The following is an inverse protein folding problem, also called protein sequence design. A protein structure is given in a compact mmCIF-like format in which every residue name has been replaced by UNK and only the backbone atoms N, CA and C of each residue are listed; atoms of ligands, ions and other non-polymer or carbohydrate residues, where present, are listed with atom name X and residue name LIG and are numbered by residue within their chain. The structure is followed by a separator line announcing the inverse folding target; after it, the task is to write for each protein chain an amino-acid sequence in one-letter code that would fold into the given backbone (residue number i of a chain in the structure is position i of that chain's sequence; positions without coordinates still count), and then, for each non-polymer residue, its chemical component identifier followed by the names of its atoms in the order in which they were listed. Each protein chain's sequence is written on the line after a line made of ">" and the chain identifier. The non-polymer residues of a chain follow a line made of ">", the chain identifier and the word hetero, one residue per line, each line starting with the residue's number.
data_IF_839987746394
#
_entry.id   IF_839987746394
#
_cell.length_a   1.000
_cell.length_b   1.000
_cell.length_c   1.000
_cell.angle_alpha   90.00
_cell.angle_beta   90.00
_cell.angle_gamma   90.00
#
_symmetry.space_group_name_H-M   'P 1'
#
loop_
_entity.id
_entity.type
_entity.pdbx_description
1 polymer ?
#
# COMPACT_ATOMS: atom_id res chain seq x y z
N UNK A 1 7.46 -23.72 4.26
CA UNK A 1 8.09 -22.72 5.44
C UNK A 1 6.56 -22.08 6.43
N UNK A 2 5.93 -21.15 5.42
CA UNK A 2 5.00 -20.67 6.40
C UNK A 2 4.45 -21.30 6.72
N UNK A 3 3.70 -22.80 6.22
CA UNK A 3 2.66 -24.13 6.92
C UNK A 3 3.39 -24.59 8.00
N UNK A 4 5.11 -24.70 8.36
CA UNK A 4 6.05 -25.36 9.15
C UNK A 4 5.76 -24.66 10.20
N UNK A 5 5.80 -22.95 9.83
CA UNK A 5 5.47 -21.80 11.52
C UNK A 5 4.49 -22.41 11.46
N UNK A 6 3.16 -22.31 11.22
CA UNK A 6 1.58 -22.60 11.42
C UNK A 6 1.87 -23.80 12.14
N UNK A 7 2.39 -24.92 11.70
CA UNK A 7 2.41 -25.96 12.42
C UNK A 7 2.75 -26.27 13.99
N UNK A 8 4.05 -25.73 13.79
CA UNK A 8 4.65 -25.54 14.96
C UNK A 8 4.62 -24.66 15.48
N UNK A 9 3.72 -23.03 15.47
CA UNK A 9 3.04 -22.57 16.51
C UNK A 9 1.49 -22.91 17.27
N UNK A 10 1.17 -24.26 16.26
CA UNK A 10 -0.04 -24.89 17.06
C UNK A 10 0.83 -25.93 17.58
N UNK A 11 1.79 -26.97 17.06
CA UNK A 11 2.45 -27.79 18.04
C UNK A 11 2.80 -27.69 19.30
N UNK A 12 3.52 -25.82 19.56
CA UNK A 12 3.70 -25.27 20.50
C UNK A 12 2.80 -25.19 21.58
N UNK A 13 1.53 -24.73 21.06
CA UNK A 13 0.13 -24.52 21.70
C UNK A 13 -0.40 -25.97 22.01
N UNK A 14 -0.63 -26.77 21.61
CA UNK A 14 -0.72 -28.76 21.69
C UNK A 14 0.07 -29.16 22.99
N UNK A 15 1.67 -28.71 23.20
CA UNK A 15 2.33 -29.31 24.34
C UNK A 15 2.38 -28.74 25.60
N UNK A 16 1.47 -27.44 25.08
CA UNK A 16 1.27 -26.51 26.34
C UNK A 16 0.13 -27.27 27.28
N UNK A 17 -0.94 -27.94 26.37
CA UNK A 17 -2.59 -28.07 26.74
C UNK A 17 -1.88 -29.74 27.77
N UNK A 18 -0.95 -30.13 27.28
CA UNK A 18 -0.71 -31.61 27.58
C UNK A 18 0.40 -31.62 28.81
N UNK A 19 1.36 -30.36 28.90
CA UNK A 19 2.77 -30.89 29.64
C UNK A 19 2.12 -29.81 30.42
N UNK A 20 2.81 -30.47 32.05
CA UNK A 20 3.25 -29.06 33.28
C UNK A 20 3.71 -28.10 33.06
N UNK A 21 3.74 -27.54 34.37
CA UNK A 21 4.53 -26.17 33.73
C UNK A 21 5.78 -25.68 34.02
N UNK A 22 6.24 -26.92 34.86
CA UNK A 22 7.67 -27.21 35.19
C UNK A 22 8.80 -27.79 33.77
N UNK A 23 7.24 -28.29 32.90
CA UNK A 23 7.96 -29.22 31.56
C UNK A 23 8.13 -28.01 30.05
N UNK A 24 6.94 -27.34 30.74
CA UNK A 24 7.41 -26.22 29.43
C UNK A 24 8.37 -25.02 29.20
N UNK A 25 8.77 -24.84 30.29
CA UNK A 25 10.40 -23.99 30.29
C UNK A 25 11.25 -25.24 29.71
N UNK A 26 11.06 -25.15 28.52
CA UNK A 26 12.12 -25.72 27.35
C UNK A 26 11.58 -26.55 26.27
N UNK A 27 10.58 -26.50 25.92
CA UNK A 27 9.85 -27.11 24.71
C UNK A 27 10.38 -27.09 23.31
N UNK A 28 10.97 -28.33 22.79
CA UNK A 28 11.79 -28.55 21.82
C UNK A 28 10.54 -27.66 20.45
N UNK A 29 9.58 -27.56 20.65
CA UNK A 29 8.63 -26.52 19.86
C UNK A 29 9.18 -25.37 20.16
N UNK A 30 9.36 -24.67 21.27
CA UNK A 30 9.85 -23.20 20.92
C UNK A 30 10.99 -22.98 20.59
N UNK A 31 11.91 -24.03 20.40
CA UNK A 31 13.27 -23.42 19.71
C UNK A 31 12.58 -23.99 18.36
N UNK A 32 12.01 -24.66 17.86
CA UNK A 32 11.64 -24.66 16.20
C UNK A 32 10.52 -23.46 15.79
N UNK A 33 9.76 -23.08 16.89
CA UNK A 33 9.31 -21.84 16.37
C UNK A 33 10.04 -20.58 16.29
N UNK A 34 10.87 -20.33 17.14
CA UNK A 34 11.60 -19.15 16.94
C UNK A 34 12.90 -19.38 15.80
N UNK A 35 13.32 -20.76 15.46
CA UNK A 35 13.96 -20.93 14.08
C UNK A 35 13.22 -20.69 12.87
N UNK A 36 11.72 -21.09 12.82
CA UNK A 36 11.15 -20.86 12.14
C UNK A 36 10.41 -19.61 11.57
N UNK A 37 10.55 -18.92 12.72
CA UNK A 37 10.09 -17.42 12.47
C UNK A 37 11.59 -16.86 12.06
N UNK A 38 12.49 -16.64 12.53
CA UNK A 38 13.69 -16.22 12.42
C UNK A 38 14.01 -16.23 10.83
N UNK A 39 13.72 -17.59 10.53
CA UNK A 39 14.55 -17.84 8.94
C UNK A 39 12.80 -16.76 7.99
N UNK A 40 12.33 -17.53 8.29
CA UNK A 40 10.83 -17.13 7.87
C UNK A 40 10.82 -15.25 7.78
N UNK A 41 11.03 -14.89 9.02
CA UNK A 41 11.44 -13.03 8.54
C UNK A 41 12.66 -13.38 8.08
N UNK A 42 14.09 -13.75 7.26
CA UNK A 42 15.03 -13.59 6.78
C UNK A 42 14.64 -13.73 5.19
N UNK A 43 13.72 -14.76 5.13
CA UNK A 43 13.13 -15.18 3.70
C UNK A 43 12.45 -14.16 3.10
N UNK A 44 10.71 -13.95 3.58
CA UNK A 44 9.99 -14.03 3.30
C UNK A 44 10.07 -12.38 2.93
N UNK A 45 8.87 -12.31 1.36
CA UNK A 45 8.07 -13.00 0.93
C UNK A 45 8.49 -13.69 0.04
N UNK A 46 9.86 -13.83 -0.90
CA UNK A 46 10.77 -14.65 -2.27
C UNK A 46 10.82 -16.17 -1.65
N UNK A 47 11.14 -16.60 -0.27
CA UNK A 47 11.78 -17.43 -0.31
C UNK A 47 13.41 -17.50 -0.16
N UNK A 48 14.08 -16.56 -0.52
CA UNK A 48 15.31 -15.75 -0.58
C UNK A 48 15.55 -15.19 0.54
N UNK A 49 17.03 -14.97 1.29
CA UNK A 49 17.45 -14.23 2.16
C UNK A 49 18.28 -12.85 1.29
N UNK A 50 17.65 -11.49 2.27
CA UNK A 50 18.17 -10.85 1.49
C UNK A 50 18.26 -9.38 2.60
N UNK A 51 19.47 -9.31 3.20
CA UNK A 51 20.78 -9.70 2.29
C UNK A 51 21.49 -11.23 2.68
N UNK A 52 22.10 -11.99 2.16
CA UNK A 52 22.28 -13.61 2.57
C UNK A 52 22.63 -13.50 4.01
N UNK A 53 23.37 -11.98 4.70
CA UNK A 53 23.99 -12.64 6.06
C UNK A 53 23.06 -12.91 7.04
N UNK A 54 21.63 -12.63 6.37
CA UNK A 54 20.08 -12.77 7.92
C UNK A 54 20.21 -14.00 8.15
N UNK A 55 20.32 -14.93 7.05
CA UNK A 55 20.77 -16.50 7.10
C UNK A 55 21.59 -16.63 8.32
N UNK A 56 22.49 -16.49 8.36
CA UNK A 56 23.68 -16.66 9.22
C UNK A 56 23.17 -15.83 10.87
N UNK A 57 22.42 -14.51 10.77
CA UNK A 57 21.85 -14.40 11.81
C UNK A 57 20.84 -15.13 12.68
N UNK A 58 19.73 -15.62 11.82
CA UNK A 58 18.68 -16.36 12.09
C UNK A 58 19.21 -17.78 12.67
N UNK A 59 20.55 -18.51 11.91
CA UNK A 59 21.00 -19.44 11.90
C UNK A 59 21.54 -19.28 13.90
N UNK A 60 22.11 -18.72 13.86
CA UNK A 60 22.68 -18.29 15.23
C UNK A 60 21.74 -18.20 16.45
N UNK A 61 20.50 -17.25 16.25
CA UNK A 61 19.89 -16.91 17.06
C UNK A 61 19.19 -18.78 17.46
N UNK A 62 18.79 -19.49 16.25
CA UNK A 62 18.51 -21.25 16.45
C UNK A 62 19.10 -21.69 17.21
N UNK A 63 20.88 -21.45 16.80
CA UNK A 63 21.49 -22.39 17.86
C UNK A 63 21.70 -22.06 19.33
N UNK A 64 21.19 -20.75 19.73
CA UNK A 64 21.46 -20.01 20.78
C UNK A 64 20.60 -20.61 21.43
N UNK A 65 19.20 -21.00 21.27
CA UNK A 65 18.03 -21.04 21.81
C UNK A 65 18.29 -22.81 22.22
N UNK A 66 18.44 -23.09 21.44
CA UNK A 66 18.53 -25.21 21.06
C UNK A 66 19.52 -25.13 22.31
N UNK A 67 20.69 -24.93 22.08
CA UNK A 67 22.07 -24.54 23.26
C UNK A 67 21.63 -23.81 24.55
N UNK A 68 20.67 -23.01 24.60
CA UNK A 68 19.96 -22.89 26.07
C UNK A 68 19.26 -24.32 26.06
N UNK A 69 17.82 -24.78 25.83
CA UNK A 69 17.79 -25.97 26.02
C UNK A 69 18.61 -27.25 26.91
N UNK A 70 19.71 -27.27 25.77
CA UNK A 70 20.85 -27.97 26.67
C UNK A 70 21.28 -27.72 27.61
N UNK A 71 21.64 -26.81 27.84
CA UNK A 71 22.61 -26.55 28.86
C UNK A 71 21.66 -25.80 30.04
N UNK A 72 20.07 -25.70 30.06
CA UNK A 72 19.71 -25.80 31.40
C UNK A 72 19.18 -24.20 31.64
N UNK A 73 18.39 -23.92 32.65
CA UNK A 73 17.98 -22.66 32.67
C UNK A 73 18.91 -21.56 33.20
N UNK A 74 19.63 -22.12 34.00
CA UNK A 74 20.97 -20.99 34.70
C UNK A 74 21.57 -20.26 33.50
N UNK A 75 22.16 -20.79 31.77
CA UNK A 75 22.24 -20.26 31.46
C UNK A 75 21.57 -18.67 30.53
N UNK A 76 20.43 -18.87 30.70
CA UNK A 76 19.23 -17.82 30.25
C UNK A 76 19.23 -16.96 31.30
N UNK A 77 19.72 -17.62 32.93
CA UNK A 77 20.01 -16.66 34.06
C UNK A 77 21.25 -15.15 33.75
N UNK A 78 22.26 -15.98 32.75
CA UNK A 78 23.71 -15.40 33.05
C UNK A 78 23.58 -13.66 31.91
N UNK A 79 24.19 -12.89 32.23
CA UNK A 79 23.85 -11.09 32.13
C UNK A 79 23.97 -11.09 30.68
N UNK A 80 24.61 -11.85 30.07
CA UNK A 80 24.65 -11.68 28.72
C UNK A 80 24.23 -12.27 27.95
N UNK A 81 22.75 -13.10 28.19
CA UNK A 81 21.89 -13.38 27.57
C UNK A 81 20.56 -12.59 27.29
N UNK A 82 20.15 -11.96 28.17
CA UNK A 82 18.59 -11.00 27.88
C UNK A 82 19.23 -10.19 27.60
N UNK A 83 20.59 -9.24 27.76
CA UNK A 83 21.03 -7.84 28.01
C UNK A 83 22.04 -7.17 26.23
N UNK A 84 22.97 -8.14 25.95
CA UNK A 84 23.20 -7.69 24.52
C UNK A 84 23.04 -8.65 23.08
N UNK A 85 23.16 -9.99 23.33
CA UNK A 85 23.04 -11.00 22.22
C UNK A 85 22.24 -11.42 21.23
N UNK A 86 20.81 -11.21 22.23
CA UNK A 86 19.41 -12.10 21.67
C UNK A 86 18.70 -10.24 21.10
N UNK A 87 18.52 -9.09 21.49
CA UNK A 87 18.42 -7.82 20.91
C UNK A 87 18.84 -7.67 19.98
N UNK A 88 20.59 -8.03 19.74
CA UNK A 88 21.31 -7.43 19.16
C UNK A 88 21.24 -8.52 17.56
N UNK A 89 20.73 -9.87 17.71
CA UNK A 89 20.34 -10.67 16.75
C UNK A 89 19.14 -10.25 16.28
N UNK A 90 18.20 -9.72 16.63
CA UNK A 90 16.95 -9.09 16.56
C UNK A 90 16.79 -8.15 15.65
N UNK A 91 17.86 -7.46 16.24
CA UNK A 91 18.06 -5.77 15.61
C UNK A 91 18.66 -6.21 13.77
N UNK A 92 19.46 -7.17 13.91
CA UNK A 92 20.24 -7.60 12.82
C UNK A 92 18.81 -8.50 11.81
N UNK A 93 18.15 -8.98 12.37
CA UNK A 93 17.22 -9.57 11.74
C UNK A 93 15.79 -8.33 11.17
N UNK A 94 15.74 -7.59 11.86
CA UNK A 94 14.69 -6.30 11.79
C UNK A 94 15.29 -5.49 10.96
N UNK A 95 16.51 -4.99 10.90
CA UNK A 95 17.50 -4.46 10.28
C UNK A 95 17.75 -5.02 8.62
N UNK A 96 18.11 -6.02 8.41
CA UNK A 96 17.99 -7.11 7.49
C UNK A 96 16.64 -7.00 6.54
N UNK A 97 15.45 -7.05 7.00
CA UNK A 97 14.02 -6.63 6.27
C UNK A 97 13.96 -5.46 6.48
N UNK A 98 14.42 -4.16 7.13
CA UNK A 98 14.62 -2.91 6.75
C UNK A 98 15.20 -2.92 5.26
N UNK A 99 16.38 -2.93 5.30
CA UNK A 99 17.47 -3.41 4.43
C UNK A 99 16.34 -3.57 3.00
N UNK A 100 16.02 -4.61 2.93
CA UNK A 100 15.57 -5.55 1.84
C UNK A 100 14.15 -4.95 1.58
N UNK A 101 13.24 -4.33 2.24
CA UNK A 101 12.05 -3.17 2.31
C UNK A 101 12.23 -2.17 1.20
N UNK A 102 13.57 -1.54 1.62
CA UNK A 102 14.17 0.20 1.39
C UNK A 102 14.71 -0.28 -0.07
N UNK A 103 15.58 -1.05 -0.45
CA UNK A 103 16.37 -1.24 -1.47
C UNK A 103 15.95 -2.08 -2.48
N UNK A 104 15.57 -3.40 -2.18
CA UNK A 104 15.06 -4.86 -3.26
C UNK A 104 13.90 -4.77 -3.18
N UNK A 105 12.64 -4.50 -2.30
CA UNK A 105 11.63 -5.22 -2.55
C UNK A 105 11.03 -4.43 -3.26
N UNK A 106 10.15 -5.32 -4.68
CA UNK A 106 8.81 -4.62 -5.47
C UNK A 106 7.53 -4.04 -4.75
N UNK A 107 6.57 -3.29 -5.32
CA UNK A 107 5.53 -3.19 -4.65
C UNK A 107 4.64 -4.61 -4.39
N UNK A 108 4.79 -5.40 -4.84
CA UNK A 108 3.86 -6.74 -4.38
C UNK A 108 4.52 -7.23 -3.44
N UNK A 109 5.55 -7.47 -3.07
CA UNK A 109 6.80 -7.52 -1.88
C UNK A 109 6.34 -6.97 -0.75
N UNK A 110 6.13 -5.47 -1.11
CA UNK A 110 6.35 -4.61 -0.02
C UNK A 110 4.58 -4.77 0.99
N UNK A 111 3.62 -4.74 -0.10
CA UNK A 111 2.69 -5.08 0.64
C UNK A 111 2.44 -6.06 1.10
N UNK A 112 3.03 -7.62 0.34
CA UNK A 112 2.76 -9.30 1.60
C UNK A 112 3.51 -9.25 2.97
N UNK A 113 4.28 -8.09 3.10
CA UNK A 113 5.61 -7.40 4.67
C UNK A 113 4.38 -7.00 5.17
N UNK A 114 3.30 -6.02 5.29
CA UNK A 114 2.45 -5.42 5.58
C UNK A 114 1.49 -6.08 6.69
N UNK A 115 1.24 -7.58 6.83
CA UNK A 115 0.69 -8.53 7.56
C UNK A 115 1.36 -8.89 8.63
N UNK A 116 2.99 -9.55 7.96
CA UNK A 116 3.68 -10.14 9.20
C UNK A 116 4.54 -8.82 9.92
N UNK A 117 4.49 -7.72 9.59
CA UNK A 117 4.96 -6.81 10.25
C UNK A 117 3.97 -5.97 11.34
N UNK A 118 2.90 -5.92 11.06
CA UNK A 118 1.78 -5.45 11.47
C UNK A 118 1.55 -6.37 12.87
N UNK A 119 1.73 -7.67 12.58
CA UNK A 119 1.36 -8.99 13.40
C UNK A 119 2.74 -8.58 14.72
N UNK A 120 3.65 -8.98 14.19
CA UNK A 120 5.34 -8.59 14.66
C UNK A 120 4.93 -7.45 15.74
N UNK A 121 4.57 -6.32 15.27
CA UNK A 121 4.90 -5.09 15.98
C UNK A 121 3.42 -5.00 16.88
N UNK A 122 2.43 -5.87 17.14
CA UNK A 122 0.88 -6.04 18.08
C UNK A 122 2.36 -6.95 18.82
N UNK A 123 2.64 -7.88 18.42
CA UNK A 123 3.38 -9.19 19.51
C UNK A 123 4.52 -8.03 20.69
N UNK A 124 5.62 -7.27 19.45
CA UNK A 124 6.38 -6.78 20.66
C UNK A 124 5.93 -5.61 21.67
N UNK A 125 4.38 -5.15 21.15
CA UNK A 125 4.22 -3.97 21.68
C UNK A 125 3.79 -4.61 23.18
N UNK A 126 2.86 -6.07 23.13
CA UNK A 126 2.28 -6.59 24.26
C UNK A 126 3.60 -7.18 25.04
N UNK A 127 4.15 -7.59 24.62
CA UNK A 127 5.54 -7.79 25.39
C UNK A 127 6.17 -7.08 26.30
N UNK A 128 6.07 -5.75 25.46
CA UNK A 128 6.97 -4.51 26.16
C UNK A 128 5.74 -3.69 27.20
N UNK A 129 4.94 -4.00 27.07
CA UNK A 129 3.57 -3.19 27.44
C UNK A 129 3.46 -3.75 29.11
N UNK A 130 3.37 -5.30 29.02
CA UNK A 130 3.59 -6.53 30.16
C UNK A 130 4.96 -6.02 31.37
N UNK A 131 5.95 -6.07 30.24
CA UNK A 131 7.10 -5.98 31.10
C UNK A 131 7.39 -4.83 31.56
N UNK A 132 6.75 -3.06 30.98
CA UNK A 132 6.77 -1.98 31.87
C UNK A 132 5.74 -2.06 32.53
N UNK A 133 4.31 -2.38 32.99
CA UNK A 133 3.51 -2.67 33.64
C UNK A 133 3.87 -3.28 34.91
N UNK A 134 4.60 -4.74 34.15
CA UNK A 134 4.87 -5.74 35.60
C UNK A 134 6.01 -4.73 36.57
N UNK A 135 7.04 -4.56 36.00
CA UNK A 135 8.42 -3.34 36.64
C UNK A 135 7.75 -2.44 37.11
N UNK A 136 6.57 -1.80 36.80
CA UNK A 136 6.13 -1.04 37.78
C UNK A 136 4.52 -0.87 39.32
N UNK A 137 4.52 -2.00 38.90
CA UNK A 137 3.45 -2.62 39.92
C UNK A 137 4.39 -3.43 41.10
N UNK A 138 5.40 -4.50 40.38
CA UNK A 138 5.73 -5.26 41.48
C UNK A 138 7.31 -5.07 41.72
N UNK A 139 8.12 -3.28 40.67
CA UNK A 139 9.33 -3.34 41.13
C UNK A 139 10.52 -4.35 40.30
N UNK A 140 10.03 -5.26 39.41
CA UNK A 140 10.65 -6.30 39.25
C UNK A 140 9.84 -7.19 38.47
N UNK A 141 10.45 -7.89 37.32
CA UNK A 141 10.15 -9.17 36.05
C UNK A 141 8.88 -9.41 37.06
N UNK A 142 8.00 -9.78 36.46
CA UNK A 142 6.92 -11.08 37.09
C UNK A 142 7.62 -12.74 36.95
N UNK A 143 7.99 -13.26 37.81
CA UNK A 143 8.92 -14.33 38.28
C UNK A 143 7.66 -15.38 38.30
N UNK A 144 6.48 -15.61 38.43
CA UNK A 144 5.27 -16.27 38.15
C UNK A 144 4.08 -15.71 37.98
N UNK A 145 3.65 -15.75 36.68
CA UNK A 145 2.78 -14.63 35.95
C UNK A 145 1.33 -15.51 36.38
N UNK A 146 0.45 -14.93 36.52
CA UNK A 146 -0.98 -15.89 36.59
C UNK A 146 -1.36 -16.49 35.23
N UNK A 147 -1.84 -17.40 35.70
CA UNK A 147 -2.38 -18.28 34.26
C UNK A 147 -2.99 -17.78 33.45
N UNK A 148 -3.81 -16.83 33.71
CA UNK A 148 -4.37 -16.05 32.60
C UNK A 148 -3.56 -15.32 31.63
N UNK A 149 -2.58 -14.81 32.03
CA UNK A 149 -1.54 -13.97 31.77
C UNK A 149 -0.32 -14.73 30.65
N UNK A 150 -0.55 -16.60 31.25
CA UNK A 150 0.43 -16.93 30.37
C UNK A 150 -0.53 -17.42 29.31
N UNK A 151 -1.70 -17.54 29.27
CA UNK A 151 -2.73 -18.42 28.44
C UNK A 151 -2.76 -17.13 27.22
N UNK A 152 -2.24 -15.66 27.55
CA UNK A 152 -2.64 -14.85 26.87
C UNK A 152 -1.19 -14.63 26.32
N UNK A 153 -0.08 -15.17 26.47
CA UNK A 153 1.32 -14.94 25.78
C UNK A 153 1.04 -15.88 24.91
N UNK A 154 0.66 -17.20 24.95
CA UNK A 154 0.79 -18.24 24.38
C UNK A 154 -0.03 -18.36 23.38
N UNK A 155 -1.25 -17.56 23.16
CA UNK A 155 -1.79 -17.19 21.99
C UNK A 155 -1.69 -16.73 21.29
N UNK A 156 -0.39 -15.41 21.47
CA UNK A 156 -0.08 -14.50 20.79
C UNK A 156 1.10 -15.01 20.07
N UNK A 157 2.00 -15.89 20.59
CA UNK A 157 2.94 -16.78 19.83
C UNK A 157 2.16 -17.36 18.25
N UNK A 158 1.31 -17.47 18.27
CA UNK A 158 0.18 -17.45 16.49
C UNK A 158 0.11 -16.18 15.54
N UNK A 159 -0.10 -15.15 16.78
CA UNK A 159 -0.49 -13.97 16.00
C UNK A 159 0.85 -13.59 14.65
N UNK A 160 2.07 -13.92 14.71
CA UNK A 160 3.09 -14.11 13.58
C UNK A 160 2.87 -14.50 12.34
N UNK A 161 2.41 -15.76 13.11
CA UNK A 161 2.38 -17.22 11.91
C UNK A 161 1.67 -17.00 10.76
N UNK A 162 -0.02 -16.39 11.85
CA UNK A 162 -1.10 -15.90 11.11
C UNK A 162 -1.00 -14.57 10.50
N UNK A 163 -0.09 -13.74 10.60
CA UNK A 163 0.71 -12.13 9.86
C UNK A 163 0.88 -12.71 8.62
N UNK A 164 1.94 -13.86 8.56
CA UNK A 164 2.17 -14.34 7.71
C UNK A 164 1.93 -15.06 6.25
N UNK A 165 0.80 -15.84 7.08
CA UNK A 165 0.33 -16.22 6.07
C UNK A 165 -1.05 -15.76 5.24
N UNK A 166 -1.58 -14.89 6.09
CA UNK A 166 -2.57 -12.97 5.54
C UNK A 166 -1.28 -12.63 5.01
N UNK A 167 -0.16 -12.44 4.84
CA UNK A 167 0.25 -11.95 3.75
C UNK A 167 0.63 -12.47 2.44
N UNK A 168 0.10 -13.28 2.48
CA UNK A 168 0.38 -14.47 1.16
C UNK A 168 -1.03 -15.10 0.78
N UNK A 169 -2.29 -14.92 1.68
CA UNK A 169 -3.59 -15.40 1.08
C UNK A 169 -4.52 -14.28 0.72
N UNK A 170 -4.51 -13.21 1.47
CA UNK A 170 -5.53 -11.97 1.74
C UNK A 170 -4.73 -10.80 0.72
N UNK A 171 -5.47 -10.62 -0.52
CA UNK A 171 -5.35 -9.49 -1.04
C UNK A 171 -5.02 -8.04 -0.47
N UNK A 172 -4.23 -7.14 -0.59
CA UNK A 172 -3.60 -5.85 -0.40
C UNK A 172 -5.04 -5.05 -0.25
N UNK A 173 -4.83 -4.57 1.09
CA UNK A 173 -6.60 -3.99 1.83
C UNK A 173 -5.97 -2.66 2.84
N UNK A 174 -6.77 -1.51 2.37
CA UNK A 174 -6.32 0.03 3.12
C UNK A 174 -6.42 -0.52 4.51
N UNK A 175 -7.20 -1.46 4.79
CA UNK A 175 -7.45 -1.79 6.28
C UNK A 175 -5.65 -1.98 7.08
N UNK A 176 -4.95 -2.91 6.47
CA UNK A 176 -4.14 -2.92 7.25
C UNK A 176 -2.95 -1.74 7.08
N UNK A 177 -3.07 -1.29 5.65
CA UNK A 177 -2.00 0.04 6.35
C UNK A 177 -2.61 1.26 7.09
N UNK A 178 -3.77 1.31 7.57
CA UNK A 178 -4.33 1.95 8.48
C UNK A 178 -3.74 1.74 9.71
N UNK A 179 -4.28 0.18 9.94
CA UNK A 179 -3.86 -0.55 11.17
C UNK A 179 -2.12 0.01 11.35
N UNK A 180 -1.40 -0.53 10.44
CA UNK A 180 -0.29 -0.74 10.26
C UNK A 180 0.26 0.82 11.02
N UNK A 181 0.22 1.73 10.30
CA UNK A 181 0.30 3.39 10.38
C UNK A 181 -0.01 4.11 11.53
N UNK A 182 -1.06 3.46 12.27
CA UNK A 182 -2.07 3.54 13.15
C UNK A 182 -0.24 3.13 14.25
N UNK A 183 -0.51 1.54 14.25
CA UNK A 183 0.31 1.51 15.38
C UNK A 183 1.41 1.39 15.55
N UNK A 184 2.54 1.95 14.27
CA UNK A 184 3.68 2.51 14.39
C UNK A 184 3.73 3.86 14.38
N UNK A 185 2.83 4.55 14.32
CA UNK A 185 2.37 5.77 15.29
C UNK A 185 2.41 6.03 16.70
N UNK A 186 1.62 4.67 17.53
CA UNK A 186 1.24 4.58 18.72
C UNK A 186 2.94 4.18 19.03
N UNK A 187 3.55 3.53 18.96
CA UNK A 187 4.73 2.66 19.39
C UNK A 187 5.87 3.91 19.43
N UNK A 188 5.67 4.62 18.29
CA UNK A 188 7.06 5.59 18.33
C UNK A 188 6.98 6.60 18.97
N UNK A 189 5.13 7.26 19.30
CA UNK A 189 4.99 8.65 20.33
C UNK A 189 4.98 7.83 21.74
N UNK A 190 4.20 5.83 21.95
CA UNK A 190 4.82 5.85 23.47
C UNK A 190 6.34 5.80 24.01
N UNK A 191 7.39 4.91 22.95
CA UNK A 191 8.31 4.68 23.26
C UNK A 191 9.27 6.33 23.17
N UNK A 192 8.98 7.39 22.30
CA UNK A 192 9.49 8.52 22.81
C UNK A 192 9.12 9.19 23.62
N UNK A 193 7.95 9.60 24.03
CA UNK A 193 7.51 9.71 25.44
C UNK A 193 7.79 8.99 26.40
N UNK A 194 7.91 8.36 26.50
CA UNK A 194 8.64 6.76 27.80
C UNK A 194 10.10 7.54 27.81
N UNK A 195 10.92 7.35 26.84
CA UNK A 195 12.25 7.72 27.21
C UNK A 195 12.86 9.37 28.10
N UNK A 196 11.64 10.01 27.25
CA UNK A 196 11.42 11.23 27.29
C UNK A 196 11.04 11.29 29.18
N UNK A 197 10.38 10.95 29.38
CA UNK A 197 9.49 11.09 31.16
C UNK A 197 10.58 10.14 31.66
N UNK A 198 11.54 8.98 31.58
CA UNK A 198 11.95 8.30 32.33
C UNK A 198 13.95 9.40 32.35
N UNK A 199 14.14 9.89 31.27
CA UNK A 199 15.39 10.92 31.07
C UNK A 199 15.27 11.83 31.60
N UNK A 200 13.77 12.80 31.42
CA UNK A 200 14.01 13.56 32.75
C UNK A 200 13.73 13.70 33.98
N UNK A 201 12.77 12.14 34.04
CA UNK A 201 13.31 11.96 36.09
C UNK A 201 14.36 11.31 36.36
N UNK A 202 15.11 10.47 35.58
CA UNK A 202 16.30 10.50 36.17
C UNK A 202 17.87 11.30 36.21
N UNK A 203 17.62 12.92 34.87
CA UNK A 203 18.29 13.75 35.72
C UNK A 203 17.51 14.48 36.55
N UNK A 204 16.30 14.79 36.94
CA UNK A 204 15.51 15.25 37.86
C UNK A 204 16.03 14.97 39.31
N UNK A 205 15.85 13.42 39.39
CA UNK A 205 16.33 12.49 40.22
C UNK A 205 17.86 13.17 41.00
N UNK A 206 18.80 12.79 40.16
CA UNK A 206 20.37 13.08 39.82
C UNK A 206 20.43 14.93 40.65
N UNK A 207 19.87 15.48 40.20
CA UNK A 207 20.73 16.67 40.33
C UNK A 207 19.91 17.62 41.40
N UNK A 208 18.61 17.36 41.99
CA UNK A 208 17.63 18.24 42.50
C UNK A 208 17.19 17.54 43.79
N UNK A 209 16.71 16.34 44.30
CA UNK A 209 16.16 15.52 45.22
C UNK A 209 15.33 16.12 45.64
N UNK A 210 14.42 16.63 44.58
CA UNK A 210 13.20 17.71 45.10
C UNK A 210 11.81 16.27 45.59
N UNK A 211 10.47 16.50 45.80
CA UNK A 211 9.60 15.64 45.85
C UNK A 211 8.72 15.59 44.79
N UNK A 212 9.03 16.98 44.11
CA UNK A 212 7.75 17.26 42.44
C UNK A 212 8.62 16.32 41.41
N UNK A 213 9.68 15.87 41.56
CA UNK A 213 10.56 15.36 40.47
C UNK A 213 9.68 14.60 39.32
N UNK A 214 8.96 13.78 39.78
CA UNK A 214 8.15 13.07 38.63
C UNK A 214 7.02 14.14 38.22
N UNK A 215 6.45 15.08 38.56
CA UNK A 215 5.50 16.39 38.18
C UNK A 215 6.24 16.81 36.78
N UNK A 216 7.41 17.19 37.69
CA UNK A 216 7.93 18.06 35.69
C UNK A 216 8.74 16.82 34.95
N UNK A 217 9.15 15.78 35.51
CA UNK A 217 9.16 14.92 34.25
C UNK A 217 7.70 14.54 33.53
N UNK A 218 6.99 14.95 34.18
CA UNK A 218 5.65 14.32 33.15
C UNK A 218 5.30 15.51 32.63
N UNK A 219 5.69 16.81 33.22
CA UNK A 219 4.87 17.83 32.43
C UNK A 219 5.96 17.86 30.90
N UNK A 220 7.51 17.46 31.34
CA UNK A 220 8.27 17.60 30.07
C UNK A 220 7.93 16.87 29.08
N UNK A 221 7.59 15.73 29.38
CA UNK A 221 6.75 14.79 28.59
C UNK A 221 5.26 14.97 27.85
N UNK A 222 4.46 15.85 28.70
CA UNK A 222 3.57 16.35 28.09
C UNK A 222 3.80 17.00 26.92
N UNK A 223 4.75 18.39 26.91
CA UNK A 223 5.46 19.61 26.49
C UNK A 223 6.22 18.81 24.78
N UNK A 224 6.74 17.51 25.43
CA UNK A 224 7.49 17.01 24.27
C UNK A 224 6.79 16.29 23.19
N UNK A 225 5.30 16.27 23.35
CA UNK A 225 3.88 15.03 22.79
C UNK A 225 3.86 16.28 21.85
N UNK A 226 3.84 17.60 21.34
CA UNK A 226 3.40 18.39 20.45
C UNK A 226 4.71 18.55 19.54
N UNK A 227 5.94 17.73 19.33
CA UNK A 227 7.00 17.65 18.22
C UNK A 227 6.85 16.05 18.16
N UNK A 228 7.25 14.99 18.60
CA UNK A 228 6.89 13.40 19.03
C UNK A 228 5.20 13.32 17.90
N UNK A 229 4.77 13.95 18.39
CA UNK A 229 3.47 13.13 17.99
C UNK A 229 3.40 13.44 16.31
N UNK A 230 3.48 14.93 15.82
CA UNK A 230 3.53 15.18 14.34
C UNK A 230 4.95 14.30 14.00
N UNK A 231 6.04 14.21 14.62
CA UNK A 231 7.48 13.65 14.19
C UNK A 231 7.15 11.82 13.66
N UNK A 232 6.25 11.39 14.63
CA UNK A 232 6.13 10.04 14.48
C UNK A 232 5.32 9.55 13.32
N UNK A 233 4.12 9.92 13.31
CA UNK A 233 3.39 10.17 12.49
C UNK A 233 3.87 10.70 10.93
N UNK A 234 4.74 11.33 11.43
CA UNK A 234 5.64 11.82 9.44
C UNK A 234 6.16 10.07 9.30
N UNK A 235 6.79 9.88 10.05
CA UNK A 235 7.89 9.06 10.19
C UNK A 235 6.78 7.39 9.45
N UNK A 236 5.76 6.88 10.22
CA UNK A 236 4.89 6.44 10.25
C UNK A 236 4.25 5.94 8.74
N UNK A 237 4.21 7.73 8.42
CA UNK A 237 3.17 7.76 7.07
C UNK A 237 4.39 7.57 5.67
N UNK A 238 6.39 7.98 6.28
CA UNK A 238 6.83 7.45 5.33
C UNK A 238 7.39 6.22 5.20
N UNK A 239 7.08 5.40 6.40
CA UNK A 239 7.67 4.14 6.66
C UNK A 239 6.81 2.90 5.74
N UNK A 240 5.15 3.39 6.35
CA UNK A 240 3.57 2.68 5.80
C UNK A 240 3.62 2.79 4.27
N UNK A 241 3.43 4.01 4.07
CA UNK A 241 2.62 4.43 2.54
C UNK A 241 3.43 5.38 1.66
N UNK A 242 5.15 4.75 1.82
CA UNK A 242 6.13 5.70 1.01
C UNK A 242 5.83 4.76 -0.37
N UNK A 243 5.59 6.27 -1.68
CA UNK A 243 5.67 6.11 -2.98
C UNK A 243 3.51 5.53 -3.20
N UNK A 244 2.42 5.85 -2.12
CA UNK A 244 1.74 6.22 -2.76
C UNK A 244 1.84 8.03 -3.13
N UNK A 245 1.52 8.00 -4.31
CA UNK A 245 1.10 9.71 -4.65
C UNK A 245 -0.36 9.24 -4.56
N UNK A 246 -0.52 10.55 -3.69
CA UNK A 246 -1.98 10.18 -3.10
C UNK A 246 -2.90 10.57 -4.42
N UNK A 247 -3.95 9.48 -4.73
CA UNK A 247 -4.49 8.79 -5.65
C UNK A 247 -5.21 10.07 -6.23
N UNK A 248 -5.36 11.00 -5.16
CA UNK A 248 -6.08 12.58 -5.60
C UNK A 248 -5.49 13.20 -6.24
N UNK A 249 -4.06 13.55 -5.82
CA UNK A 249 -3.16 14.61 -6.71
C UNK A 249 -2.88 13.98 -7.92
N UNK A 250 -2.86 12.55 -8.63
CA UNK A 250 -2.36 11.90 -9.33
C UNK A 250 -3.55 12.61 -10.29
N UNK A 251 -4.69 12.11 -10.34
CA UNK A 251 -6.12 12.69 -10.47
C UNK A 251 -6.05 13.96 -10.81
N UNK A 252 -6.20 14.98 -10.01
CA UNK A 252 -6.18 16.26 -9.70
C UNK A 252 -5.37 16.39 -11.12
N UNK A 253 -3.45 16.50 -10.97
CA UNK A 253 -2.72 17.10 -12.03
C UNK A 253 -3.20 16.39 -13.41
N UNK A 254 -3.56 15.18 -13.57
CA UNK A 254 -3.83 14.60 -15.04
C UNK A 254 -5.35 15.25 -15.29
N UNK A 255 -6.27 15.75 -14.60
CA UNK A 255 -7.36 16.35 -15.04
C UNK A 255 -6.54 18.16 -15.38
N UNK A 256 -5.66 18.63 -14.40
CA UNK A 256 -5.25 19.31 -14.76
C UNK A 256 -4.78 20.22 -16.35
N UNK A 257 -3.67 18.80 -16.07
CA UNK A 257 -2.93 18.69 -17.65
C UNK A 257 -3.75 18.49 -18.84
N UNK A 258 -5.39 17.79 -19.01
CA UNK A 258 -6.40 17.54 -20.00
C UNK A 258 -6.75 18.55 -19.71
N UNK A 259 -7.15 19.23 -19.12
CA UNK A 259 -7.98 20.87 -19.41
C UNK A 259 -7.29 21.94 -19.77
N UNK A 260 -5.83 21.63 -19.51
CA UNK A 260 -4.56 22.67 -20.24
C UNK A 260 -4.76 21.97 -21.71
N UNK A 261 -5.06 21.27 -22.57
CA UNK A 261 -4.80 21.16 -24.07
C UNK A 261 -6.23 21.46 -24.73
N UNK A 262 -5.19 22.54 -25.49
CA UNK A 262 -6.02 22.99 -26.37
C UNK A 262 -6.51 22.29 -27.64
N UNK A 263 -5.77 21.07 -28.14
CA UNK A 263 -5.66 20.85 -29.19
C UNK A 263 -6.82 19.51 -28.72
N UNK A 264 -7.64 18.89 -29.81
CA UNK A 264 -7.97 17.49 -29.28
C UNK A 264 -7.38 15.95 -29.76
N UNK A 265 -6.32 16.34 -30.40
CA UNK A 265 -5.10 15.48 -30.87
C UNK A 265 -3.89 15.37 -30.23
N UNK A 266 -4.35 16.28 -29.32
CA UNK A 266 -2.51 15.95 -27.97
C UNK A 266 -3.62 15.34 -26.67
N UNK A 267 -4.68 15.36 -26.55
CA UNK A 267 -5.42 15.16 -25.09
C UNK A 267 -4.85 13.45 -25.28
N UNK A 268 -5.17 12.45 -26.42
CA UNK A 268 -4.45 11.00 -25.95
C UNK A 268 -2.92 10.58 -25.46
N UNK A 269 -2.19 12.16 -26.01
CA UNK A 269 -0.83 11.73 -25.48
C UNK A 269 -0.43 12.31 -23.97
N UNK A 270 -1.03 13.50 -23.81
CA UNK A 270 -0.97 13.99 -22.53
C UNK A 270 -1.48 13.14 -21.54
N UNK A 271 -2.52 12.18 -22.08
CA UNK A 271 -3.37 11.30 -20.97
C UNK A 271 -2.00 10.05 -20.79
N UNK A 272 -1.79 9.34 -22.20
CA UNK A 272 -0.67 8.32 -21.38
C UNK A 272 0.72 8.78 -20.92
N UNK A 273 0.98 10.01 -21.26
CA UNK A 273 2.54 10.83 -20.36
C UNK A 273 2.17 11.38 -19.25
N UNK A 274 0.70 11.43 -18.41
CA UNK A 274 0.50 11.71 -17.48
C UNK A 274 0.31 10.42 -16.50
N UNK A 275 -0.42 9.56 -17.10
CA UNK A 275 -0.26 8.08 -16.10
C UNK A 275 0.81 7.34 -16.32
N UNK A 276 1.34 7.35 -17.53
CA UNK A 276 2.67 6.69 -17.18
C UNK A 276 3.48 7.50 -16.14
N UNK A 277 3.61 8.46 -16.21
CA UNK A 277 4.54 9.75 -15.04
C UNK A 277 3.73 9.12 -13.64
N UNK A 278 2.76 9.16 -13.57
CA UNK A 278 1.76 9.28 -12.18
C UNK A 278 1.95 7.39 -11.88
N UNK A 279 2.15 6.38 -12.23
CA UNK A 279 2.09 5.00 -12.01
C UNK A 279 3.48 4.64 -12.20
N UNK A 280 4.53 5.57 -12.83
CA UNK A 280 5.85 5.36 -12.55
C UNK A 280 6.07 4.06 -14.15
N UNK A 281 5.58 3.71 -14.70
CA UNK A 281 5.07 1.82 -15.62
C UNK A 281 6.84 2.66 -16.93
N UNK A 282 7.46 2.13 -17.16
CA UNK A 282 8.14 2.11 -18.53
C UNK A 282 7.39 2.59 -19.50
N UNK A 283 6.11 1.89 -20.18
CA UNK A 283 5.66 1.87 -21.44
C UNK A 283 3.75 1.99 -20.82
N UNK A 284 3.12 3.26 -21.50
CA UNK A 284 2.01 3.45 -21.66
C UNK A 284 1.52 3.36 -23.17
N UNK A 285 0.52 2.46 -23.69
CA UNK A 285 0.36 2.29 -25.27
C UNK A 285 -1.43 2.31 -25.00
N UNK A 286 -2.03 3.67 -25.24
CA UNK A 286 -3.51 4.06 -25.10
C UNK A 286 -3.26 3.53 -27.02
N UNK A 287 -4.57 2.55 -26.91
CA UNK A 287 -4.84 1.82 -28.38
C UNK A 287 -7.20 2.15 -28.20
N UNK A 288 -7.33 2.88 -29.72
CA UNK A 288 -8.77 3.00 -29.42
C UNK A 288 -9.99 2.30 -29.49
N UNK A 289 -10.50 2.14 -28.86
CA UNK A 289 -11.42 0.90 -28.61
C UNK A 289 -11.57 0.25 -30.63
N UNK A 290 -11.53 -1.53 -30.40
CA UNK A 290 -11.67 -1.97 -31.51
C UNK A 290 -10.67 -2.06 -32.86
N UNK A 291 -9.55 -0.99 -32.38
CA UNK A 291 -8.32 -0.60 -33.45
C UNK A 291 -7.36 -1.28 -32.94
N UNK A 292 -6.22 -1.71 -33.53
CA UNK A 292 -4.91 -2.60 -33.11
C UNK A 292 -3.75 -1.23 -33.08
N UNK A 293 -3.83 -0.35 -33.98
CA UNK A 293 -3.09 0.53 -34.18
C UNK A 293 -2.96 2.18 -32.60
N UNK A 294 -1.93 2.36 -32.33
CA UNK A 294 -1.71 3.35 -31.33
C UNK A 294 -2.06 4.07 -31.47
N UNK A 295 -3.28 4.96 -30.92
CA UNK A 295 -3.89 6.45 -30.69
C UNK A 295 -3.00 6.96 -30.37
N UNK A 296 -2.19 6.73 -28.75
CA UNK A 296 -0.85 7.20 -28.05
C UNK A 296 -0.10 6.49 -27.44
N UNK A 297 1.54 6.53 -27.76
CA UNK A 297 2.40 5.79 -27.14
C UNK A 297 3.54 6.34 -26.24
N UNK A 298 3.46 6.41 -24.67
CA UNK A 298 4.72 7.21 -23.68
C UNK A 298 5.20 6.08 -23.61
N UNK A 299 6.94 6.08 -23.53
CA UNK A 299 7.75 5.31 -23.33
C UNK A 299 8.22 4.56 -24.57
N UNK A 300 9.07 3.29 -24.57
CA UNK A 300 9.07 2.60 -25.33
C UNK A 300 8.99 0.81 -24.61
N UNK A 301 8.17 0.25 -24.93
CA UNK A 301 8.00 -0.90 -24.34
C UNK A 301 9.35 -1.77 -24.58
N UNK A 302 10.11 -2.39 -23.20
CA UNK A 302 10.92 -3.35 -23.65
C UNK A 302 10.83 -4.31 -24.33
N UNK A 303 11.88 -5.41 -24.79
CA UNK A 303 11.48 -6.55 -25.26
C UNK A 303 11.43 -7.57 -24.40
N UNK A 304 11.40 -6.96 -23.33
CA UNK A 304 11.15 -8.46 -22.23
C UNK A 304 10.57 -8.65 -21.75
N UNK A 305 9.44 -8.28 -21.44
CA UNK A 305 8.10 -8.76 -21.20
C UNK A 305 6.56 -9.15 -21.93
N UNK A 306 7.06 -9.63 -22.10
CA UNK A 306 5.89 -10.45 -22.79
C UNK A 306 4.18 -10.20 -21.83
N UNK A 307 3.19 -9.18 -22.69
CA UNK A 307 1.84 -9.21 -21.86
C UNK A 307 2.09 -7.63 -20.90
N UNK A 308 1.58 -7.05 -21.40
CA UNK A 308 1.38 -5.87 -20.93
C UNK A 308 0.34 -6.04 -20.57
N UNK A 309 -0.36 -4.92 -18.89
CA UNK A 309 -1.51 -5.66 -18.47
C UNK A 309 -2.52 -4.14 -19.42
N UNK A 310 -3.74 -4.89 -19.84
CA UNK A 310 -4.69 -4.17 -20.90
C UNK A 310 -6.20 -4.13 -19.60
N UNK A 311 -6.13 -2.57 -20.07
CA UNK A 311 -7.57 -1.82 -19.03
C UNK A 311 -8.25 -1.06 -19.73
N UNK A 312 -9.28 -1.40 -20.01
CA UNK A 312 -10.63 -0.84 -21.15
C UNK A 312 -11.04 0.70 -20.04
N UNK A 313 -10.69 1.43 -21.12
CA UNK A 313 -11.31 2.87 -20.48
C UNK A 313 -12.68 2.76 -21.19
N UNK A 314 -13.85 3.03 -20.30
CA UNK A 314 -15.23 3.13 -20.45
C UNK A 314 -15.74 4.99 -20.22
N UNK A 315 -16.30 5.15 -20.73
CA UNK A 315 -17.08 6.38 -20.71
C UNK A 315 -18.60 6.13 -20.48
N UNK A 316 -19.62 5.92 -19.58
CA UNK A 316 -21.13 6.04 -19.21
C UNK A 316 -21.05 4.45 -19.49
N UNK A 317 -20.09 3.22 -19.18
CA UNK A 317 -20.90 2.21 -19.57
C UNK A 317 -19.78 2.04 -21.07
N UNK A 318 -19.60 2.72 -22.10
CA UNK A 318 -19.14 2.35 -23.33
C UNK A 318 -18.02 2.80 -23.43
N UNK A 319 -17.08 1.90 -24.02
CA UNK A 319 -15.75 1.31 -24.29
C UNK A 319 -15.40 2.36 -25.03
N UNK A 320 -14.10 3.13 -24.78
CA UNK A 320 -13.64 4.32 -25.43
C UNK A 320 -12.07 4.34 -26.25
N UNK A 321 -11.64 3.38 -25.16
CA UNK A 321 -9.88 3.23 -25.30
C UNK A 321 -9.39 2.40 -24.41
N UNK A 322 -8.65 1.34 -25.11
CA UNK A 322 -8.00 0.10 -24.54
C UNK A 322 -6.66 0.87 -24.01
N UNK A 323 -5.81 0.97 -22.83
CA UNK A 323 -4.61 1.16 -22.22
C UNK A 323 -3.88 -0.27 -22.32
N UNK A 324 -2.67 -0.30 -22.65
CA UNK A 324 -1.64 -1.39 -22.33
C UNK A 324 -0.91 -0.52 -21.61
N UNK A 325 -0.47 -1.35 -20.69
CA UNK A 325 0.80 -1.02 -19.65
C UNK A 325 1.77 -1.61 -19.68
N UNK A 326 3.08 -1.26 -19.27
CA UNK A 326 3.94 -2.26 -19.10
C UNK A 326 4.74 -1.71 -17.87
N UNK A 327 5.13 -2.82 -16.68
CA UNK A 327 5.57 -2.42 -15.19
C UNK A 327 6.68 -1.53 -15.27
N UNK A 328 7.76 -0.98 -14.30
CA UNK A 328 8.83 -0.73 -14.22
C UNK A 328 10.09 -1.76 -14.87
N UNK A 329 11.15 -1.82 -14.97
CA UNK A 329 12.27 -2.24 -15.25
C UNK A 329 12.68 -3.58 -14.30
N UNK A 330 12.37 -2.99 -13.17
CA UNK A 330 12.36 -3.77 -11.83
C UNK A 330 11.65 -4.23 -10.97
N UNK A 331 10.88 -4.57 -11.63
CA UNK A 331 8.82 -5.01 -11.71
C UNK A 331 8.50 -6.04 -12.57
N UNK A 332 8.08 -7.31 -11.71
CA UNK A 332 7.36 -8.05 -12.72
C UNK A 332 6.01 -8.36 -13.28
N UNK A 333 5.11 -7.46 -12.74
CA UNK A 333 4.26 -7.32 -12.49
C UNK A 333 3.64 -5.95 -12.04
N UNK A 334 2.35 -5.07 -12.16
CA UNK A 334 1.20 -3.70 -11.62
C UNK A 334 0.90 -4.41 -10.26
N UNK A 335 1.52 -3.98 -9.39
CA UNK A 335 0.75 -3.69 -8.12
C UNK A 335 -0.95 -3.24 -8.10
N UNK A 336 -1.38 -4.25 -6.88
CA UNK A 336 -2.70 -3.94 -6.74
C UNK A 336 -2.91 -2.25 -6.51
N UNK A 337 -2.35 -1.70 -5.95
CA UNK A 337 -2.22 -0.20 -5.75
C UNK A 337 -2.17 0.69 -7.28
N UNK A 338 -1.57 0.43 -8.09
CA UNK A 338 -1.20 0.97 -9.18
C UNK A 338 -1.93 0.27 -9.99
N UNK A 339 -3.16 -0.60 -10.14
CA UNK A 339 -4.61 -1.15 -10.42
C UNK A 339 -5.33 -0.31 -10.31
N UNK A 340 -5.51 -0.41 -8.87
CA UNK A 340 -6.76 0.85 -8.26
C UNK A 340 -6.38 2.57 -8.62
N UNK A 341 -4.94 2.61 -8.97
CA UNK A 341 -4.38 4.45 -9.38
C UNK A 341 -5.07 4.35 -11.23
N UNK A 342 -4.93 3.42 -11.56
CA UNK A 342 -4.77 2.85 -13.08
C UNK A 342 -6.53 3.15 -13.30
N UNK A 343 -7.29 2.49 -12.52
CA UNK A 343 -9.15 2.95 -12.61
C UNK A 343 -9.15 3.93 -12.25
N UNK A 344 -8.61 4.83 -11.31
CA UNK A 344 -8.88 6.38 -10.89
C UNK A 344 -8.58 6.80 -12.17
N UNK A 345 -7.71 7.36 -12.79
CA UNK A 345 -7.17 7.92 -14.16
C UNK A 345 -7.78 7.52 -14.98
N UNK A 346 -7.89 6.09 -15.35
CA UNK A 346 -8.89 5.74 -16.67
C UNK A 346 -10.26 6.27 -16.47
N UNK A 347 -10.74 6.42 -15.60
CA UNK A 347 -12.31 7.00 -15.12
C UNK A 347 -12.32 8.53 -15.63
N UNK A 348 -11.32 8.95 -14.63
CA UNK A 348 -10.61 10.36 -14.57
C UNK A 348 -10.38 10.99 -16.46
N UNK A 349 -9.48 10.25 -16.83
CA UNK A 349 -9.39 11.03 -18.63
C UNK A 349 -10.61 10.55 -19.26
N UNK A 350 -11.35 8.74 -19.43
CA UNK A 350 -12.58 8.76 -20.14
C UNK A 350 -13.11 10.04 -20.38
N UNK A 351 -14.06 11.41 -19.92
CA UNK A 351 -14.72 12.23 -21.03
C UNK A 351 -13.81 13.34 -21.85
N UNK A 352 -12.67 13.06 -21.64
CA UNK A 352 -11.92 14.17 -22.29
C UNK A 352 -11.42 12.97 -24.03
N UNK A 353 -11.12 11.53 -23.51
CA UNK A 353 -10.42 10.69 -24.69
C UNK A 353 -12.13 10.48 -25.25
N UNK A 354 -13.18 10.55 -24.79
CA UNK A 354 -14.39 10.27 -25.41
C UNK A 354 -14.29 11.70 -26.38
N UNK A 355 -13.66 12.64 -25.82
CA UNK A 355 -14.19 14.16 -26.34
C UNK A 355 -13.17 14.40 -27.55
N UNK A 356 -12.10 13.61 -27.66
CA UNK A 356 -10.79 13.74 -28.75
C UNK A 356 -11.41 12.66 -29.42
N UNK A 357 -11.80 11.60 -29.24
CA UNK A 357 -12.63 10.73 -30.85
C UNK A 357 -13.56 11.50 -31.07
N UNK A 358 -14.42 11.69 -30.75
CA UNK A 358 -15.30 12.44 -31.58
C UNK A 358 -14.68 13.28 -32.53
N UNK A 359 -13.79 13.84 -31.90
CA UNK A 359 -13.30 15.22 -32.69
C UNK A 359 -12.57 14.50 -33.87
N UNK A 360 -12.04 13.14 -33.73
CA UNK A 360 -11.36 12.72 -34.50
C UNK A 360 -12.45 11.90 -35.99
N UNK A 361 -13.67 11.82 -35.47
CA UNK A 361 -14.53 11.03 -36.26
C UNK A 361 -15.20 12.00 -36.62
N UNK A 362 -14.94 13.49 -36.87
CA UNK A 362 -15.74 14.41 -37.69
C UNK A 362 -15.05 15.97 -37.10
N UNK A 363 -13.90 15.77 -38.08
CA UNK A 363 -12.86 16.56 -38.07
C UNK A 363 -13.14 18.18 -39.27
N UNK A 364 -14.65 17.43 -39.66
CA UNK A 364 -14.93 18.98 -40.99
C UNK A 364 -15.78 19.85 -39.39
N UNK A 365 -16.23 19.34 -38.26
CA UNK A 365 -17.32 20.06 -37.41
C UNK A 365 -16.46 21.02 -36.40
N UNK A 366 -16.83 21.80 -36.38
CA UNK A 366 -16.39 22.23 -34.98
C UNK A 366 -16.65 21.95 -33.22
N UNK A 367 -16.19 22.06 -32.54
CA UNK A 367 -16.58 21.66 -31.35
C UNK A 367 -18.23 21.94 -30.75
N UNK A 368 -18.68 23.19 -31.08
CA UNK A 368 -20.17 23.74 -30.62
C UNK A 368 -21.31 22.41 -31.63
N UNK A 369 -20.25 22.59 -32.95
CA UNK A 369 -21.32 21.51 -33.80
C UNK A 369 -21.01 19.99 -33.27
N UNK A 370 -20.53 19.81 -32.85
CA UNK A 370 -20.23 18.44 -32.29
C UNK A 370 -21.08 18.25 -31.41
N UNK A 371 -21.34 19.38 -30.05
CA UNK A 371 -21.54 19.30 -28.87
C UNK A 371 -23.42 19.39 -29.37
N UNK A 372 -23.85 19.85 -30.39
CA UNK A 372 -25.35 20.02 -31.17
C UNK A 372 -25.39 18.22 -32.29
N UNK A 373 -24.30 17.72 -32.48
CA UNK A 373 -24.50 16.59 -33.10
C UNK A 373 -24.45 15.73 -32.15
N UNK A 374 -23.91 15.83 -30.74
CA UNK A 374 -24.11 14.39 -29.74
C UNK A 374 -25.58 15.23 -28.95
N UNK A 375 -26.39 15.76 -28.83
CA UNK A 375 -27.55 16.61 -28.69
C UNK A 375 -28.54 15.40 -29.69
N UNK A 376 -28.09 15.57 -31.09
CA UNK A 376 -29.31 14.84 -32.07
C UNK A 376 -28.73 13.38 -31.66
N UNK A 377 -28.02 12.54 -31.66
CA UNK A 377 -27.46 11.23 -31.21
C UNK A 377 -28.27 11.09 -30.04
N UNK A 378 -28.74 11.71 -28.97
CA UNK A 378 -29.42 11.48 -27.95
C UNK A 378 -30.48 10.96 -28.40
N UNK A 379 -31.47 11.83 -29.41
CA UNK A 379 -32.66 12.34 -29.50
C UNK A 379 -33.57 13.47 -28.99
N UNK A 380 -32.54 14.05 -28.64
CA UNK A 380 -33.01 15.59 -27.89
C UNK A 380 -33.68 16.65 -29.14
N UNK A 381 -34.99 17.17 -28.21
CA UNK A 381 -35.39 17.91 -29.04
C UNK A 381 -34.38 19.48 -29.01
N UNK A 382 -34.47 20.18 -30.04
CA UNK A 382 -33.77 21.16 -29.98
C UNK A 382 -33.94 22.25 -29.01
N UNK A 383 -34.85 22.33 -27.65
CA UNK A 383 -34.99 23.01 -27.21
C UNK A 383 -34.41 22.58 -25.97
N UNK A 384 -34.22 21.32 -25.39
CA UNK A 384 -33.39 20.41 -24.69
C UNK A 384 -31.88 20.56 -24.76
N UNK A 385 -31.53 20.62 -26.30
CA UNK A 385 -30.49 20.90 -26.89
C UNK A 385 -29.81 22.49 -26.87
N UNK A 386 -30.90 23.37 -26.43
CA UNK A 386 -30.77 24.76 -26.33
C UNK A 386 -30.62 25.00 -24.71
N UNK A 387 -31.45 24.37 -24.02
CA UNK A 387 -30.98 24.49 -22.30
C UNK A 387 -29.57 24.20 -22.00
N UNK A 388 -29.25 23.30 -22.66
CA UNK A 388 -27.99 22.28 -22.27
C UNK A 388 -27.04 23.10 -22.82
N UNK A 389 -26.93 24.07 -23.39
CA UNK A 389 -26.04 24.65 -24.37
C UNK A 389 -25.52 26.27 -23.95
N UNK A 390 -26.90 26.68 -23.65
CA UNK A 390 -27.54 28.15 -22.94
C UNK A 390 -27.48 28.93 -24.17
N UNK A 391 -27.66 28.66 -25.41
CA UNK A 391 -28.49 29.36 -26.30
C UNK A 391 -29.44 29.04 -26.74
N UNK A 392 -30.30 29.95 -28.18
CA UNK A 392 -31.76 30.00 -28.20
C UNK A 392 -31.71 28.87 -29.04
N UNK A 393 -32.92 27.87 -29.00
CA UNK A 393 -33.86 27.34 -30.21
C UNK A 393 -33.42 27.43 -31.26
N UNK A 394 -33.49 28.67 -32.29
CA UNK A 394 -33.24 29.41 -33.41
C UNK A 394 -31.92 29.05 -33.55
N UNK A 395 -30.95 29.35 -32.51
CA UNK A 395 -29.65 29.31 -32.67
C UNK A 395 -28.86 27.40 -32.73
N UNK A 396 -29.57 26.81 -31.86
CA UNK A 396 -29.58 25.10 -32.42
C UNK A 396 -29.71 25.12 -33.63
N UNK A 397 -31.23 25.40 -34.08
CA UNK A 397 -31.71 25.07 -35.35
C UNK A 397 -30.56 25.03 -36.65
N UNK A 398 -30.37 26.68 -36.62
CA UNK A 398 -29.32 27.41 -37.43
C UNK A 398 -27.85 26.21 -37.15
N UNK A 399 -27.82 25.76 -36.23
CA UNK A 399 -26.58 24.66 -35.67
C UNK A 399 -26.70 23.15 -36.76
N UNK A 400 -27.89 22.88 -36.30
CA UNK A 400 -28.62 21.71 -37.23
C UNK A 400 -28.35 21.19 -38.47
N UNK A 401 -28.71 23.00 -39.23
CA UNK A 401 -28.66 23.17 -40.39
C UNK A 401 -27.28 22.85 -40.59
N UNK A 402 -26.73 23.78 -40.31
CA UNK A 402 -24.84 23.80 -40.73
C UNK A 402 -24.10 22.00 -40.09
N UNK A 403 -24.77 21.56 -39.21
CA UNK A 403 -24.21 20.18 -39.13
C UNK A 403 -24.42 18.87 -40.17
N UNK A 404 -25.80 19.22 -40.48
CA UNK A 404 -26.91 18.22 -41.57
C UNK A 404 -25.93 18.48 -42.97
N UNK A 405 -25.52 19.97 -43.04
CA UNK A 405 -24.61 20.54 -44.61
C UNK A 405 -23.14 20.08 -44.38
N UNK A 406 -22.82 20.00 -43.32
CA UNK A 406 -21.45 19.64 -43.54
C UNK A 406 -21.11 18.04 -43.44
N UNK A 407 -22.45 17.42 -42.68
CA UNK A 407 -22.24 15.72 -42.76
C UNK A 407 -22.52 15.26 -44.09
N UNK A 408 -22.91 15.93 -44.88
CA UNK A 408 -23.68 15.57 -46.42
C UNK A 408 -24.97 15.04 -46.29
N UNK A 409 -25.71 14.67 -45.03
CA UNK A 409 -26.73 13.83 -44.58
C UNK A 409 -28.62 14.89 -44.66
N UNK A 410 -29.73 14.22 -45.05
CA UNK A 410 -30.66 15.04 -45.27
C UNK A 410 -31.28 15.33 -43.57
N UNK A 411 -30.97 14.42 -42.92
CA UNK A 411 -31.65 14.65 -41.62
C UNK A 411 -31.65 14.35 -40.57
N UNK A 412 -31.73 14.12 -38.93
CA UNK A 412 -31.03 14.28 -38.01
C UNK A 412 -30.92 12.61 -37.70
N UNK A 413 -31.85 12.09 -38.31
CA UNK A 413 -32.17 10.90 -38.39
C UNK A 413 -30.51 9.67 -38.78
N UNK A 414 -30.33 10.48 -39.97
CA UNK A 414 -29.05 10.02 -40.51
C UNK A 414 -28.00 10.49 -40.45
N UNK A 415 -28.41 12.05 -39.49
CA UNK A 415 -26.84 12.51 -39.05
C UNK A 415 -26.70 11.68 -37.42
N UNK A 416 -27.62 11.28 -36.76
CA UNK A 416 -27.36 10.00 -35.83
C UNK A 416 -26.88 8.45 -35.87
N UNK A 417 -27.38 8.18 -37.31
CA UNK A 417 -26.78 7.06 -37.86
C UNK A 417 -25.23 7.37 -38.58
N UNK A 418 -25.17 8.14 -39.32
CA UNK A 418 -23.62 8.34 -39.51
C UNK A 418 -23.06 8.80 -38.20
N UNK A 419 -23.58 9.54 -37.23
CA UNK A 419 -22.48 9.37 -35.83
C UNK A 419 -22.21 8.34 -35.06
N UNK A 420 -22.99 7.77 -35.02
CA UNK A 420 -22.87 6.14 -34.28
C UNK A 420 -22.45 5.40 -35.09
N UNK A 421 -22.29 5.11 -36.65
CA UNK A 421 -21.31 4.50 -37.65
C UNK A 421 -20.42 5.00 -37.65
N UNK A 422 -19.94 6.05 -37.58
CA UNK A 422 -18.47 6.65 -37.68
C UNK A 422 -17.80 6.91 -36.56
N UNK A 423 -18.57 6.64 -35.05
CA UNK A 423 -18.17 6.67 -33.75
C UNK A 423 -17.38 5.70 -33.62
N UNK A 424 -18.48 4.13 -34.39
CA UNK A 424 -18.34 2.73 -34.09
C UNK A 424 -16.92 2.09 -35.01
N UNK A 425 -16.74 2.85 -35.92
CA UNK A 425 -15.65 2.93 -37.22
C UNK A 425 -14.41 3.59 -36.80
N UNK A 426 -14.73 4.85 -36.02
CA UNK A 426 -13.49 5.49 -35.38
C UNK A 426 -13.28 4.96 -34.30
N UNK A 427 -13.98 4.02 -33.91
CA UNK A 427 -13.35 2.94 -32.26
C UNK A 427 -13.61 1.64 -33.26
#
# INVERSE_FOLDING_TARGET
>A
MVAVTVVMALAHLADIVWLGADEREGSPATVVFVAALSFLLSCYPTGRPVPRWTLAVAGCLTLLFAGAQVAGPDVSARVWWPLPVVPLLLLLTVGGQGYRYWRRSSAAEREAVRWPLLAVLVVVTFFLTVDVVAVAVTGGPVSDPPPVLVGVQEVLFLVPAAGFLAGLLLPPNDLVDRLLAVWVTLVLVGSGLGLLFAGSLAILMTWLEVPWAAVAAAGTAVVASLWVVPAAQRLARRVVFRGREEEHRAVHELARRLQDAVDPVEIPHRAVEAIRAAIGAEAVVLRRSGQVDAWAVAGRPGESVQGGVEHVVRFLGVPVATLTLWPRPAESALAAADLRLLDALAAAAAPALHSARLASAFPELTDRERQVLAGITRGLPNAAIAARLGVSTKTVANYVSIVLTKLGVPDKERAAELARRRSAAAG
#
